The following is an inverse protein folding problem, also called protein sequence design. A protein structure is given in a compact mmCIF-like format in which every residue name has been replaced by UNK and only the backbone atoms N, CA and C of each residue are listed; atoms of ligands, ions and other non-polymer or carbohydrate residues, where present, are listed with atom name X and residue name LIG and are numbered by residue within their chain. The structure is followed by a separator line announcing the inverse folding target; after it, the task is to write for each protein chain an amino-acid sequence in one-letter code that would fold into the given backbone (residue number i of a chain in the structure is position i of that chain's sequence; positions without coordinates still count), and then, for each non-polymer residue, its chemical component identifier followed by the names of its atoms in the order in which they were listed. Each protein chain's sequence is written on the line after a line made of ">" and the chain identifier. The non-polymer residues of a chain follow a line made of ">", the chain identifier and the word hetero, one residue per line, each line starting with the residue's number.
data_IF_013234450693
#
_entry.id   IF_013234450693
#
_cell.length_a   1.000
_cell.length_b   1.000
_cell.length_c   1.000
_cell.angle_alpha   90.00
_cell.angle_beta   90.00
_cell.angle_gamma   90.00
#
_symmetry.space_group_name_H-M   'P 1'
#
loop_
_entity.id
_entity.type
_entity.pdbx_description
1 polymer ?
#
# COMPACT_ATOMS: atom_id res chain seq x y z
N UNK A 1 -28.48 -13.92 19.82
CA UNK A 1 -28.22 -12.60 19.79
C UNK A 1 -29.01 -11.26 19.53
N UNK A 2 -28.36 -10.56 19.74
CA UNK A 2 -29.48 -9.16 19.97
C UNK A 2 -29.16 -8.15 18.81
N UNK A 3 -30.25 -7.18 18.08
CA UNK A 3 -30.45 -6.55 17.31
C UNK A 3 -29.11 -5.91 17.44
N UNK A 4 -29.00 -5.43 18.04
CA UNK A 4 -27.52 -4.21 18.26
C UNK A 4 -26.14 -5.17 17.75
N UNK A 5 -26.30 -7.16 18.25
CA UNK A 5 -25.31 -7.84 17.80
C UNK A 5 -25.20 -7.63 15.89
N UNK A 6 -26.56 -7.78 15.66
CA UNK A 6 -26.69 -8.01 14.36
C UNK A 6 -26.10 -6.62 13.22
N UNK A 7 -26.54 -5.77 13.99
CA UNK A 7 -26.31 -4.80 13.50
C UNK A 7 -24.57 -4.29 13.35
N UNK A 8 -23.62 -4.41 14.26
CA UNK A 8 -22.40 -4.17 14.26
C UNK A 8 -21.57 -5.61 13.02
N UNK A 9 -22.53 -6.50 13.46
CA UNK A 9 -21.68 -7.61 12.06
C UNK A 9 -21.94 -7.07 10.33
N UNK A 10 -23.23 -6.32 10.76
CA UNK A 10 -23.52 -5.70 9.36
C UNK A 10 -22.73 -4.56 8.75
N UNK A 11 -22.11 -3.84 9.72
CA UNK A 11 -21.11 -2.51 9.34
C UNK A 11 -19.86 -3.38 8.92
N UNK A 12 -19.19 -4.43 9.61
CA UNK A 12 -18.12 -5.01 9.48
C UNK A 12 -18.42 -5.59 8.03
N UNK A 13 -19.45 -6.48 7.89
CA UNK A 13 -19.20 -6.88 6.40
C UNK A 13 -19.62 -5.85 5.24
N UNK A 14 -20.61 -4.72 5.55
CA UNK A 14 -20.49 -3.79 4.37
C UNK A 14 -18.86 -2.77 4.40
N UNK A 15 -18.09 -2.77 5.33
CA UNK A 15 -16.89 -2.25 5.50
C UNK A 15 -16.27 -3.48 4.56
N UNK A 16 -16.02 -4.49 5.17
CA UNK A 16 -15.21 -5.38 4.37
C UNK A 16 -15.24 -5.42 2.76
N UNK A 17 -17.34 -5.40 2.81
CA UNK A 17 -17.06 -5.18 1.27
C UNK A 17 -16.86 -3.88 0.62
N UNK A 18 -16.60 -3.02 0.96
CA UNK A 18 -15.93 -1.32 0.31
C UNK A 18 -14.45 -1.98 0.76
N UNK A 19 -13.73 -2.47 1.22
CA UNK A 19 -11.92 -2.42 1.30
C UNK A 19 -12.07 -3.61 0.16
N UNK A 20 -12.89 -4.57 -0.12
CA UNK A 20 -12.26 -5.34 -1.12
C UNK A 20 -12.43 -4.87 -2.79
N UNK A 21 -13.47 -4.07 -2.92
CA UNK A 21 -13.81 -3.18 -3.92
C UNK A 21 -13.10 -2.41 -4.54
N UNK A 22 -12.01 -1.99 -3.55
CA UNK A 22 -11.31 -0.84 -3.56
C UNK A 22 -9.87 -0.98 -4.80
N UNK A 23 -9.54 -0.08 -5.38
CA UNK A 23 -8.47 0.18 -6.70
C UNK A 23 -7.73 -0.77 -6.02
N UNK A 24 -6.74 -1.27 -7.21
CA UNK A 24 -5.66 -2.16 -6.26
C UNK A 24 -4.19 -1.00 -6.01
N UNK A 25 -4.05 -1.34 -4.61
CA UNK A 25 -2.49 -0.67 -4.06
C UNK A 25 -1.63 -0.95 -4.86
N UNK A 26 -1.14 0.38 -5.50
CA UNK A 26 0.48 0.19 -6.12
C UNK A 26 1.50 -0.16 -5.19
N UNK A 27 2.42 -1.29 -5.61
CA UNK A 27 3.90 -1.58 -4.93
C UNK A 27 4.38 -0.51 -4.60
N UNK A 28 4.70 -0.73 -3.48
CA UNK A 28 5.64 0.66 -2.52
C UNK A 28 6.93 0.82 -3.24
N UNK A 29 7.48 -0.43 -3.58
CA UNK A 29 8.37 -0.79 -3.65
C UNK A 29 8.84 -0.71 -5.25
N UNK A 30 8.06 -0.97 -5.99
CA UNK A 30 8.45 -0.11 -7.61
C UNK A 30 8.15 1.15 -7.56
N UNK A 31 7.18 1.57 -6.93
CA UNK A 31 7.17 3.50 -7.35
C UNK A 31 8.20 3.69 -6.71
N UNK A 32 8.91 3.86 -5.49
CA UNK A 32 10.46 3.97 -4.93
C UNK A 32 11.72 3.64 -6.11
N UNK A 33 11.27 2.56 -6.94
CA UNK A 33 12.25 1.87 -8.13
C UNK A 33 12.25 3.14 -9.09
N UNK A 34 10.89 3.54 -9.61
CA UNK A 34 10.62 4.22 -10.70
C UNK A 34 11.14 5.94 -9.97
N UNK A 35 10.80 5.84 -8.95
CA UNK A 35 11.32 7.64 -8.27
C UNK A 35 13.04 7.67 -8.62
N UNK A 36 13.31 6.96 -8.07
CA UNK A 36 14.91 6.95 -7.97
C UNK A 36 15.19 6.49 -9.72
N UNK A 37 15.01 5.72 -10.30
CA UNK A 37 15.00 5.84 -11.37
C UNK A 37 14.64 7.30 -12.15
N UNK A 38 13.94 7.87 -12.30
CA UNK A 38 13.41 9.17 -12.57
C UNK A 38 14.77 10.41 -12.37
N UNK A 39 14.83 10.09 -11.25
CA UNK A 39 16.18 11.31 -10.52
C UNK A 39 17.39 10.53 -10.91
N UNK A 40 17.70 9.71 -11.07
CA UNK A 40 18.39 9.05 -11.80
C UNK A 40 19.14 9.87 -13.19
N UNK A 41 18.22 9.53 -13.73
CA UNK A 41 17.48 10.01 -14.99
C UNK A 41 17.77 11.26 -15.65
N UNK A 42 17.22 12.29 -14.82
CA UNK A 42 17.20 13.68 -14.93
C UNK A 42 18.63 14.06 -14.48
N UNK A 43 19.15 13.87 -13.75
CA UNK A 43 20.66 13.82 -13.14
C UNK A 43 21.44 13.51 -14.15
N UNK A 44 21.57 12.75 -14.88
CA UNK A 44 22.33 12.00 -16.29
C UNK A 44 22.18 13.31 -17.63
N UNK A 45 20.60 13.27 -17.35
CA UNK A 45 20.13 14.28 -18.35
C UNK A 45 20.98 16.05 -18.28
N UNK A 46 20.89 16.27 -17.24
CA UNK A 46 21.41 17.92 -17.12
C UNK A 46 23.18 17.58 -16.97
N UNK A 47 23.45 16.64 -16.96
CA UNK A 47 24.87 16.66 -16.37
C UNK A 47 25.57 16.21 -18.32
N UNK A 48 24.72 15.78 -19.27
CA UNK A 48 25.14 15.93 -20.84
C UNK A 48 24.31 16.96 -21.01
N UNK A 49 23.09 18.12 -20.65
CA UNK A 49 23.03 19.42 -21.17
C UNK A 49 24.06 20.27 -20.58
N UNK A 50 24.57 19.47 -19.84
CA UNK A 50 25.89 20.93 -19.09
C UNK A 50 26.92 20.51 -20.06
N UNK A 51 27.57 19.54 -20.48
CA UNK A 51 28.45 19.33 -21.43
C UNK A 51 28.03 19.84 -22.54
N UNK A 52 27.26 19.39 -23.46
CA UNK A 52 26.87 20.17 -24.63
C UNK A 52 27.10 21.80 -24.57
N UNK A 53 26.41 22.08 -23.80
CA UNK A 53 26.28 23.77 -23.49
C UNK A 53 28.22 24.25 -23.35
N UNK A 54 29.18 23.71 -22.19
CA UNK A 54 30.27 23.80 -22.14
C UNK A 54 31.32 23.36 -23.59
N UNK A 55 30.76 22.65 -24.10
CA UNK A 55 31.82 22.14 -25.67
C UNK A 55 31.46 23.45 -26.51
N UNK A 56 29.76 23.44 -26.73
CA UNK A 56 29.75 24.80 -27.64
C UNK A 56 30.50 25.96 -27.23
N UNK A 57 30.60 26.62 -26.05
CA UNK A 57 30.95 27.91 -25.27
C UNK A 57 32.83 27.95 -25.99
N UNK A 58 33.23 26.51 -25.41
CA UNK A 58 34.65 26.29 -26.39
C UNK A 58 34.86 26.36 -28.05
N UNK A 59 33.67 26.13 -28.49
CA UNK A 59 33.87 25.69 -30.10
C UNK A 59 33.96 27.13 -30.69
N UNK A 60 32.90 28.18 -29.78
CA UNK A 60 32.85 29.33 -30.24
C UNK A 60 33.91 30.47 -29.76
N UNK A 61 34.94 29.94 -29.37
CA UNK A 61 36.07 30.88 -28.89
C UNK A 61 37.37 30.68 -30.17
N UNK A 62 37.52 31.56 -30.55
CA UNK A 62 38.36 32.19 -32.03
C UNK A 62 39.65 31.25 -31.60
N UNK A 63 40.08 31.02 -30.79
CA UNK A 63 41.68 30.38 -30.34
C UNK A 63 41.28 28.85 -30.83
N UNK A 64 40.01 28.21 -30.77
CA UNK A 64 39.98 27.10 -31.22
C UNK A 64 39.99 27.01 -32.70
N UNK A 65 39.86 27.95 -33.57
CA UNK A 65 39.92 27.59 -34.85
C UNK A 65 41.95 27.63 -35.40
N UNK A 66 42.53 28.02 -34.77
CA UNK A 66 43.86 28.15 -34.51
C UNK A 66 44.53 26.51 -34.39
N UNK A 67 43.82 25.56 -34.28
CA UNK A 67 43.75 23.92 -34.04
C UNK A 67 43.07 22.83 -34.21
N UNK A 68 43.36 23.30 -35.78
CA UNK A 68 41.84 22.14 -36.69
C UNK A 68 42.05 20.77 -35.98
N UNK A 69 42.79 19.97 -35.90
CA UNK A 69 42.34 18.47 -35.14
C UNK A 69 42.13 18.76 -33.92
N UNK A 70 42.20 19.20 -32.98
CA UNK A 70 41.44 19.62 -31.54
C UNK A 70 40.11 20.05 -31.82
N UNK A 71 39.76 20.43 -32.39
CA UNK A 71 38.65 21.00 -32.78
C UNK A 71 37.62 20.11 -33.60
N UNK A 72 38.17 19.28 -34.43
CA UNK A 72 37.05 18.08 -35.04
C UNK A 72 37.21 17.30 -33.47
N UNK A 73 37.62 16.70 -32.92
CA UNK A 73 37.53 15.83 -31.80
C UNK A 73 37.02 16.44 -31.20
N UNK A 74 36.76 17.83 -31.00
CA UNK A 74 35.66 18.63 -29.69
C UNK A 74 34.15 18.54 -30.81
N UNK A 75 34.28 18.38 -31.99
CA UNK A 75 32.76 18.44 -32.84
C UNK A 75 32.60 16.81 -32.82
N UNK A 76 33.32 15.86 -32.38
CA UNK A 76 33.07 14.42 -32.57
C UNK A 76 32.51 14.40 -31.39
N UNK A 77 32.67 14.73 -29.92
CA UNK A 77 32.24 14.80 -28.87
C UNK A 77 30.94 15.47 -28.80
N UNK A 78 30.68 16.72 -29.58
CA UNK A 78 29.49 17.55 -29.33
C UNK A 78 28.79 16.30 -30.18
N UNK A 79 28.68 15.92 -31.04
CA UNK A 79 27.76 14.78 -31.75
C UNK A 79 27.46 13.57 -30.48
N UNK A 80 28.23 13.23 -30.19
CA UNK A 80 28.53 11.87 -29.30
C UNK A 80 27.06 12.61 -28.21
N UNK A 81 27.80 13.26 -27.17
CA UNK A 81 26.90 14.08 -26.52
C UNK A 81 25.48 14.42 -26.75
N UNK A 82 24.82 15.11 -28.39
CA UNK A 82 23.67 15.46 -28.34
C UNK A 82 23.05 14.14 -28.73
N UNK A 83 23.63 12.99 -29.08
CA UNK A 83 23.56 11.63 -29.37
C UNK A 83 22.92 11.40 -27.78
N UNK A 84 24.01 11.06 -27.07
CA UNK A 84 23.71 10.60 -25.58
C UNK A 84 22.37 11.58 -24.95
N UNK A 85 22.03 12.66 -25.23
CA UNK A 85 20.90 13.77 -24.96
C UNK A 85 19.75 12.88 -25.26
N UNK A 86 19.92 12.64 -26.95
CA UNK A 86 18.42 12.14 -27.40
C UNK A 86 17.78 10.68 -26.45
N UNK A 87 19.19 10.13 -26.23
CA UNK A 87 19.07 8.59 -25.71
C UNK A 87 18.32 9.34 -24.44
N UNK A 88 19.31 9.91 -23.70
CA UNK A 88 18.60 10.17 -22.17
C UNK A 88 17.07 10.73 -22.24
N UNK A 89 16.65 11.41 -22.63
CA UNK A 89 15.46 12.02 -23.21
C UNK A 89 14.04 11.02 -23.33
N UNK A 90 14.66 10.40 -24.34
CA UNK A 90 13.49 8.94 -24.55
C UNK A 90 13.25 8.34 -23.03
N UNK A 91 14.99 7.73 -22.13
CA UNK A 91 14.55 7.11 -21.33
C UNK A 91 13.68 7.89 -20.26
N UNK A 92 14.22 9.06 -19.88
CA UNK A 92 13.04 10.17 -18.84
C UNK A 92 11.71 10.07 -19.32
N UNK A 93 11.05 9.89 -20.72
CA UNK A 93 9.93 10.03 -21.02
C UNK A 93 9.38 8.75 -20.56
N UNK A 94 10.19 7.70 -21.14
CA UNK A 94 9.21 6.66 -20.53
C UNK A 94 9.23 6.20 -19.10
N UNK A 95 10.09 6.67 -18.33
CA UNK A 95 9.99 6.55 -16.85
C UNK A 95 9.25 7.39 -16.50
N UNK A 96 9.04 8.68 -16.91
CA UNK A 96 7.41 9.68 -16.56
C UNK A 96 6.64 8.99 -16.96
N UNK A 97 6.26 8.48 -18.13
CA UNK A 97 4.76 7.96 -18.17
C UNK A 97 4.87 6.66 -17.11
N UNK A 98 5.53 5.62 -16.92
CA UNK A 98 5.51 4.67 -15.75
C UNK A 98 5.37 5.17 -14.43
N UNK A 99 5.90 6.59 -13.56
CA UNK A 99 5.45 7.39 -12.46
C UNK A 99 4.27 7.71 -12.25
N UNK A 100 3.90 8.61 -13.74
CA UNK A 100 2.38 9.05 -13.85
C UNK A 100 0.97 8.12 -13.44
N UNK A 101 1.68 6.60 -14.23
CA UNK A 101 0.75 5.98 -14.51
C UNK A 101 0.37 5.15 -12.97
N UNK A 102 1.57 5.01 -11.86
CA UNK A 102 1.58 4.09 -10.99
C UNK A 102 0.98 5.55 -9.51
N UNK A 103 1.44 7.16 -10.00
CA UNK A 103 0.58 7.85 -9.01
C UNK A 103 -1.03 7.73 -8.98
N UNK A 104 -1.32 7.77 -10.86
CA UNK A 104 -2.72 7.42 -11.04
C UNK A 104 -3.35 6.70 -10.27
N UNK A 105 -2.72 5.51 -10.01
CA UNK A 105 -3.22 4.42 -9.80
C UNK A 105 -3.34 4.56 -8.06
N UNK A 106 -1.87 5.33 -7.39
CA UNK A 106 -1.91 5.88 -5.86
C UNK A 106 -3.51 6.72 -5.54
N UNK A 107 -3.29 7.49 -6.49
CA UNK A 107 -4.73 8.69 -6.47
C UNK A 107 -6.03 8.11 -6.59
N UNK A 108 -6.15 7.33 -7.16
CA UNK A 108 -7.34 6.38 -7.29
C UNK A 108 -7.91 5.76 -6.29
N UNK A 109 -6.55 4.65 -5.67
CA UNK A 109 -6.77 3.82 -4.63
C UNK A 109 -7.46 4.85 -3.45
N UNK A 110 -6.16 5.93 -3.10
CA UNK A 110 -6.40 7.18 -2.06
C UNK A 110 -7.66 7.25 -1.76
N UNK A 111 -8.38 8.22 -3.15
CA UNK A 111 -9.71 9.25 -3.41
C UNK A 111 -10.45 7.91 -3.11
N UNK A 112 -10.79 7.01 -3.34
CA UNK A 112 -11.50 5.40 -2.85
C UNK A 112 -12.04 5.70 -1.61
N UNK A 113 -10.76 5.11 -0.57
CA UNK A 113 -10.78 4.96 0.14
C UNK A 113 -11.23 6.23 1.34
N UNK A 114 -10.82 7.79 0.99
CA UNK A 114 -10.73 8.84 1.49
C UNK A 114 -12.73 8.82 1.26
N UNK A 115 -13.23 8.65 0.68
CA UNK A 115 -14.85 8.71 -0.27
C UNK A 115 -15.54 7.91 0.74
N UNK A 116 -14.88 6.62 0.99
CA UNK A 116 -15.77 5.35 2.05
C UNK A 116 -15.01 5.77 3.37
N UNK A 117 -14.20 6.88 3.83
CA UNK A 117 -13.64 6.44 5.09
C UNK A 117 -14.99 6.37 6.54
N UNK A 118 -16.23 6.69 6.30
CA UNK A 118 -16.83 6.72 7.43
C UNK A 118 -17.35 5.51 7.65
N UNK A 119 -17.65 4.48 6.54
CA UNK A 119 -17.97 2.84 6.33
C UNK A 119 -16.87 2.37 6.80
N UNK A 120 -15.77 2.32 5.79
CA UNK A 120 -14.45 1.97 6.99
C UNK A 120 -14.44 2.39 8.14
N UNK A 121 -14.68 3.12 8.66
CA UNK A 121 -14.25 3.70 9.73
C UNK A 121 -15.08 3.26 10.58
N UNK A 122 -16.64 3.19 10.92
CA UNK A 122 -17.57 2.00 11.34
C UNK A 122 -17.71 0.84 11.17
N UNK A 123 -17.16 0.07 10.11
CA UNK A 123 -16.76 -1.16 10.59
C UNK A 123 -16.22 -1.44 11.39
N UNK A 124 -14.78 -1.08 11.54
CA UNK A 124 -13.64 -0.80 12.84
C UNK A 124 -14.07 -0.72 13.65
N UNK A 125 -14.80 0.05 13.84
CA UNK A 125 -15.69 0.65 15.32
C UNK A 125 -16.39 -0.68 15.68
N UNK A 126 -17.06 -1.32 14.66
CA UNK A 126 -18.10 -1.88 15.39
C UNK A 126 -17.03 -3.34 15.15
N UNK A 127 -16.24 -3.70 14.91
CA UNK A 127 -15.46 -4.88 15.18
C UNK A 127 -14.75 -4.67 16.21
N UNK A 128 -14.01 -3.70 16.91
CA UNK A 128 -13.81 -3.42 18.43
C UNK A 128 -15.05 -3.73 19.41
N UNK A 129 -16.65 -3.05 18.91
CA UNK A 129 -17.23 -3.61 19.92
C UNK A 129 -17.87 -4.76 20.04
N UNK A 130 -17.85 -5.66 18.76
CA UNK A 130 -17.83 -7.52 19.07
C UNK A 130 -16.72 -7.74 19.39
N UNK A 131 -15.23 -7.63 19.21
CA UNK A 131 -14.84 -8.25 20.13
C UNK A 131 -14.35 -7.95 21.72
N UNK A 132 -14.96 -6.66 21.76
CA UNK A 132 -15.48 -6.49 23.25
C UNK A 132 -16.67 -7.38 23.38
N UNK A 133 -17.41 -7.75 22.91
CA UNK A 133 -18.87 -8.68 23.59
C UNK A 133 -18.20 -9.80 23.49
N UNK A 134 -17.22 -10.29 22.76
CA UNK A 134 -16.31 -11.45 22.59
C UNK A 134 -15.84 -11.82 23.74
N UNK A 135 -15.09 -10.77 24.14
CA UNK A 135 -14.40 -10.76 25.20
C UNK A 135 -15.03 -11.20 26.84
N UNK A 136 -16.29 -10.47 27.02
CA UNK A 136 -17.31 -10.09 28.20
C UNK A 136 -18.07 -11.79 28.18
N UNK A 137 -18.55 -12.19 26.94
CA UNK A 137 -18.82 -13.57 26.81
C UNK A 137 -18.35 -14.88 27.06
N UNK A 138 -16.72 -14.65 26.74
CA UNK A 138 -15.55 -15.67 27.14
C UNK A 138 -15.13 -15.57 28.88
N UNK A 139 -14.80 -14.19 29.46
CA UNK A 139 -14.77 -14.09 30.24
C UNK A 139 -16.30 -14.61 31.73
N UNK A 140 -17.36 -14.12 31.30
CA UNK A 140 -18.59 -14.99 31.39
C UNK A 140 -18.51 -16.42 31.48
N UNK A 141 -18.46 -17.28 30.75
CA UNK A 141 -17.94 -18.82 29.88
C UNK A 141 -17.54 -19.43 31.33
N UNK A 142 -15.86 -18.68 31.45
CA UNK A 142 -14.91 -19.18 32.12
C UNK A 142 -15.63 -18.91 33.50
N UNK A 143 -16.31 -18.40 34.07
CA UNK A 143 -17.09 -18.06 35.31
C UNK A 143 -17.57 -19.12 35.52
N UNK A 144 -18.88 -19.69 35.27
CA UNK A 144 -19.53 -20.76 35.21
C UNK A 144 -18.92 -21.90 35.81
N UNK A 145 -19.79 -22.98 36.64
CA UNK A 145 -19.27 -23.73 37.25
C UNK A 145 -19.49 -24.92 36.06
N UNK A 146 -20.23 -25.08 35.13
CA UNK A 146 -20.54 -26.00 33.90
C UNK A 146 -20.64 -24.94 32.34
N UNK A 147 -19.26 -24.57 31.99
CA UNK A 147 -19.49 -23.89 30.76
C UNK A 147 -19.94 -24.68 29.52
N UNK A 148 -20.41 -24.74 28.70
CA UNK A 148 -20.83 -24.88 27.50
C UNK A 148 -20.03 -26.32 27.26
N UNK A 149 -20.38 -27.45 26.38
CA UNK A 149 -19.18 -28.07 26.27
C UNK A 149 -18.46 -27.64 24.89
N UNK A 150 -19.02 -26.95 24.15
CA UNK A 150 -18.39 -26.08 23.19
C UNK A 150 -17.28 -25.44 23.52
N UNK A 151 -16.81 -24.90 24.37
CA UNK A 151 -16.12 -23.79 25.43
C UNK A 151 -14.95 -24.52 26.32
N UNK A 152 -15.75 -25.39 27.01
CA UNK A 152 -15.33 -26.72 27.59
C UNK A 152 -13.93 -27.19 26.50
N UNK A 153 -14.73 -27.85 25.79
CA UNK A 153 -13.82 -29.18 25.12
C UNK A 153 -13.50 -28.85 23.90
N UNK A 154 -13.60 -27.77 23.02
CA UNK A 154 -13.47 -26.93 22.08
C UNK A 154 -12.40 -26.16 22.35
N UNK A 155 -12.15 -25.42 23.27
CA UNK A 155 -10.88 -24.19 23.29
C UNK A 155 -9.91 -24.57 24.92
N UNK A 156 -10.84 -25.93 25.36
CA UNK A 156 -9.34 -26.51 26.44
C UNK A 156 -10.03 -25.29 27.83
N UNK A 157 -9.12 -25.52 28.71
CA UNK A 157 -9.93 -25.03 30.15
C UNK A 157 -9.11 -23.32 30.02
N UNK A 158 -9.92 -22.03 30.36
CA UNK A 158 -9.28 -20.71 30.35
C UNK A 158 -7.94 -21.01 31.39
N UNK A 159 -6.69 -20.55 30.54
CA UNK A 159 -5.82 -20.28 31.15
C UNK A 159 -5.37 -18.75 32.23
N UNK A 160 -4.78 -18.82 33.31
CA UNK A 160 -5.17 -17.68 33.99
C UNK A 160 -4.65 -16.63 33.11
N UNK A 161 -5.76 -15.14 33.67
CA UNK A 161 -5.30 -13.99 33.31
C UNK A 161 -4.07 -13.55 32.58
N UNK A 162 -3.80 -13.06 31.24
CA UNK A 162 -2.47 -12.57 30.56
C UNK A 162 -1.41 -13.61 30.53
N UNK A 163 -2.19 -14.91 30.99
CA UNK A 163 -1.08 -16.09 30.61
C UNK A 163 -0.52 -16.61 29.58
N UNK A 164 -1.87 -16.71 28.73
CA UNK A 164 -1.56 -17.03 27.13
C UNK A 164 -2.67 -16.24 26.06
N UNK A 165 -1.79 -14.99 25.20
CA UNK A 165 -2.46 -14.13 24.36
C UNK A 165 -2.55 -14.49 22.95
N UNK A 166 -2.50 -15.74 22.83
CA UNK A 166 -2.74 -17.12 22.04
C UNK A 166 -4.51 -17.50 21.96
N UNK A 167 -4.44 -18.07 23.03
CA UNK A 167 -6.06 -18.97 23.64
C UNK A 167 -7.19 -17.68 23.56
N UNK A 168 -6.53 -16.78 23.77
CA UNK A 168 -7.71 -15.16 23.37
C UNK A 168 -8.59 -15.22 22.21
N UNK A 169 -7.13 -14.96 21.25
CA UNK A 169 -7.39 -14.76 19.99
C UNK A 169 -8.57 -16.10 19.12
N UNK A 170 -7.74 -17.63 19.74
CA UNK A 170 -8.27 -18.99 19.36
C UNK A 170 -10.04 -18.88 19.86
N UNK A 171 -10.32 -18.42 21.01
CA UNK A 171 -11.68 -18.34 21.81
C UNK A 171 -12.04 -17.11 20.90
N UNK A 172 -11.64 -16.30 20.87
CA UNK A 172 -12.19 -15.30 19.52
C UNK A 172 -12.54 -15.52 18.42
N UNK A 173 -12.01 -16.19 17.85
CA UNK A 173 -12.46 -17.04 16.43
C UNK A 173 -13.08 -17.73 16.23
N UNK A 174 -13.37 -18.70 17.37
CA UNK A 174 -14.71 -20.01 17.52
C UNK A 174 -16.03 -19.21 17.75
N UNK A 175 -15.67 -18.22 18.50
CA UNK A 175 -16.97 -17.43 19.26
C UNK A 175 -17.76 -16.79 18.32
N UNK A 176 -16.67 -16.16 17.20
CA UNK A 176 -17.32 -14.93 16.32
C UNK A 176 -17.65 -15.75 15.20
N UNK A 177 -17.13 -17.45 14.82
CA UNK A 177 -17.33 -18.15 13.99
C UNK A 177 -18.69 -18.50 14.27
N UNK A 178 -19.20 -19.28 15.54
CA UNK A 178 -20.41 -19.91 16.02
C UNK A 178 -21.29 -18.45 16.05
N UNK A 179 -21.06 -17.44 16.20
CA UNK A 179 -22.35 -16.12 16.55
C UNK A 179 -22.43 -16.22 15.13
N UNK A 180 -21.72 -15.98 14.08
CA UNK A 180 -21.92 -15.61 12.46
C UNK A 180 -22.52 -16.82 12.05
N UNK A 181 -22.07 -18.23 12.34
CA UNK A 181 -23.33 -19.01 11.78
C UNK A 181 -24.82 -19.00 12.26
N UNK A 182 -24.92 -18.37 13.52
CA UNK A 182 -26.11 -18.58 14.36
C UNK A 182 -27.18 -17.35 13.53
N UNK A 183 -26.18 -16.56 12.93
CA UNK A 183 -27.49 -15.15 12.11
C UNK A 183 -27.38 -15.88 10.79
N UNK A 184 -26.56 -17.45 10.28
CA UNK A 184 -27.25 -17.28 9.28
C UNK A 184 -28.26 -18.88 8.81
N UNK A 185 -27.93 -19.04 10.50
CA UNK A 185 -29.53 -20.11 10.59
C UNK A 185 -30.79 -19.40 10.64
N UNK A 186 -31.62 -19.54 10.17
CA UNK A 186 -33.09 -19.13 10.06
C UNK A 186 -33.51 -20.01 11.83
N UNK A 187 -33.97 -19.44 12.98
CA UNK A 187 -34.47 -20.37 13.95
C UNK A 187 -35.78 -20.19 13.12
N UNK A 188 -36.09 -22.29 13.05
CA UNK A 188 -36.73 -23.09 12.59
C UNK A 188 -38.09 -22.89 14.04
#
# INVERSE_FOLDING_TARGET
>A
ISEDEQWLWRLVDEAERVAAAAPPKPDPNRLAEVEQSYTSIRNLEERVLNRIRLTEAALARPASWLRPAHRAAIVRHLREDRSTAVATAVQRGRVEEALAKLRSIANAHASYLAQHHAVLAAGRNARMELERIFDDLIDGYARLAEPPAWFRFGLGFPPPPGAQPQWLVQARQVLAQRRRLALEQPIL
#
